data_IF_441137810927
#
_entry.id   IF_441137810927
#
_cell.length_a   1.000
_cell.length_b   1.000
_cell.length_c   1.000
_cell.angle_alpha   90.00
_cell.angle_beta   90.00
_cell.angle_gamma   90.00
#
_symmetry.space_group_name_H-M   'P 1'
#
loop_
_entity.id
_entity.type
_entity.pdbx_description
1 polymer ?
#
# COMPACT_ATOMS: atom_id res chain seq x y z
N UNK A 1 -6.57 12.61 -0.47
CA UNK A 1 -6.06 11.98 0.92
C UNK A 1 -4.39 11.98 0.72
N UNK A 2 -3.32 12.36 1.84
CA UNK A 2 -1.82 12.22 1.23
C UNK A 2 -1.69 11.69 2.55
N UNK A 3 0.04 11.15 2.56
CA UNK A 3 0.41 10.11 4.01
C UNK A 3 1.29 12.03 4.78
N UNK A 4 1.04 11.86 5.93
CA UNK A 4 1.68 13.14 6.49
C UNK A 4 3.28 13.01 6.94
N UNK A 5 2.66 11.70 7.76
CA UNK A 5 4.20 10.94 7.84
C UNK A 5 4.32 9.78 8.41
N UNK A 6 4.99 9.19 8.77
CA UNK A 6 5.44 8.18 9.47
C UNK A 6 5.41 8.16 11.04
N UNK A 7 4.46 7.36 11.79
CA UNK A 7 4.40 7.57 13.07
C UNK A 7 5.20 6.81 13.97
N UNK A 8 4.89 5.10 13.51
CA UNK A 8 5.37 3.92 14.05
C UNK A 8 6.27 3.35 13.16
N UNK A 9 7.62 2.13 13.80
CA UNK A 9 8.29 1.83 12.95
C UNK A 9 8.71 0.18 13.72
N UNK A 10 8.59 -0.81 13.10
CA UNK A 10 9.05 -2.13 13.42
C UNK A 10 9.70 -2.92 12.76
N UNK A 11 10.94 -3.26 12.90
CA UNK A 11 11.48 -4.45 12.07
C UNK A 11 10.88 -5.34 12.82
N UNK A 12 10.27 -6.37 12.18
CA UNK A 12 10.18 -8.17 12.16
C UNK A 12 11.11 -8.91 12.30
N UNK A 13 10.97 -10.33 12.60
CA UNK A 13 11.76 -10.96 12.38
C UNK A 13 11.64 -11.89 11.11
N UNK A 14 10.24 -11.97 10.51
CA UNK A 14 9.50 -12.35 9.39
C UNK A 14 10.71 -11.34 8.18
N UNK A 15 11.77 -10.57 8.35
CA UNK A 15 12.17 -9.99 7.11
C UNK A 15 11.04 -8.93 6.78
N UNK A 16 9.97 -8.27 7.26
CA UNK A 16 9.49 -7.67 7.18
C UNK A 16 9.40 -6.27 7.80
N UNK A 17 9.62 -5.04 7.59
CA UNK A 17 9.21 -3.57 7.77
C UNK A 17 7.94 -3.40 8.17
N UNK A 18 7.32 -2.77 9.44
CA UNK A 18 6.14 -2.35 9.58
C UNK A 18 6.27 -1.09 9.75
N UNK A 19 5.41 -0.10 8.90
CA UNK A 19 5.54 1.20 9.48
C UNK A 19 4.06 1.47 9.94
N UNK A 20 3.41 2.45 10.52
CA UNK A 20 2.21 2.92 10.30
C UNK A 20 1.98 4.51 10.26
N UNK A 21 1.45 4.83 9.63
CA UNK A 21 1.51 6.47 8.49
C UNK A 21 -0.05 6.63 8.99
N UNK A 22 0.44 8.41 9.26
CA UNK A 22 -0.62 9.02 9.41
C UNK A 22 -1.11 9.92 8.15
N UNK A 23 -2.38 9.95 7.97
CA UNK A 23 -2.79 10.88 6.57
C UNK A 23 -3.50 11.61 6.89
N UNK A 24 -3.54 12.55 6.26
CA UNK A 24 -4.21 14.12 5.81
C UNK A 24 -5.55 14.24 6.42
N UNK A 25 -6.71 13.01 5.78
CA UNK A 25 -7.99 12.84 5.69
C UNK A 25 -8.17 11.62 6.56
N UNK A 26 -9.47 11.10 7.14
CA UNK A 26 -9.63 9.66 7.28
C UNK A 26 -9.89 8.84 5.85
N UNK A 27 -9.29 7.42 5.81
CA UNK A 27 -9.90 6.47 4.75
C UNK A 27 -11.26 6.49 4.44
N UNK A 28 -11.43 6.73 2.75
CA UNK A 28 -12.54 6.61 2.24
C UNK A 28 -13.08 5.40 1.99
N UNK A 29 -14.24 5.07 2.25
CA UNK A 29 -14.79 3.77 2.02
C UNK A 29 -14.39 3.04 0.70
N UNK A 30 -14.28 3.68 -0.56
CA UNK A 30 -14.08 3.78 -1.61
C UNK A 30 -12.35 3.31 -2.11
N UNK A 31 -11.34 3.86 -1.12
CA UNK A 31 -10.49 3.65 -1.14
C UNK A 31 -9.82 1.76 -1.16
N UNK A 32 -9.81 1.52 -0.19
CA UNK A 32 -9.61 -0.07 -0.52
C UNK A 32 -10.36 -0.86 -1.87
N UNK A 33 -11.08 -0.42 -2.41
CA UNK A 33 -12.14 -0.69 -3.76
C UNK A 33 -11.07 -0.11 -4.98
N UNK A 34 -10.84 0.76 -4.65
CA UNK A 34 -9.70 1.65 -5.74
C UNK A 34 -7.94 0.77 -5.40
N UNK A 35 -7.98 0.44 -4.71
CA UNK A 35 -6.52 -0.69 -4.48
C UNK A 35 -6.50 -1.79 -4.63
N UNK A 36 -8.02 -2.48 -5.12
CA UNK A 36 -7.82 -3.98 -5.87
C UNK A 36 -7.77 -3.88 -7.76
N UNK A 37 -7.05 -2.75 -7.95
CA UNK A 37 -6.96 -2.66 -9.30
C UNK A 37 -5.43 -2.42 -9.26
N UNK A 38 -4.79 -3.12 -7.75
CA UNK A 38 -2.88 -3.10 -8.12
C UNK A 38 -2.89 -4.61 -7.24
N UNK A 39 -4.10 -5.10 -6.59
CA UNK A 39 -3.55 -6.32 -6.01
C UNK A 39 -4.79 -6.79 -5.56
N UNK A 40 -4.56 -8.04 -4.30
CA UNK A 40 -5.43 -8.57 -3.49
C UNK A 40 -6.18 -7.85 -2.43
N UNK A 41 -7.55 -7.44 -2.40
CA UNK A 41 -8.27 -6.84 -1.17
C UNK A 41 -8.75 -7.73 -0.36
N UNK A 42 -8.86 -7.98 0.68
CA UNK A 42 -9.71 -8.89 1.68
C UNK A 42 -10.49 -8.31 2.89
N UNK A 43 -11.67 -8.56 3.17
CA UNK A 43 -12.08 -7.60 4.36
C UNK A 43 -11.87 -8.59 5.56
N UNK A 44 -11.69 -8.57 6.64
CA UNK A 44 -10.89 -8.62 7.63
C UNK A 44 -12.26 -8.65 9.10
N UNK A 45 -13.39 -8.98 8.99
CA UNK A 45 -14.64 -8.93 9.56
C UNK A 45 -14.15 -9.33 10.96
N UNK A 46 -13.48 -10.15 11.31
CA UNK A 46 -12.95 -10.79 12.48
C UNK A 46 -12.23 -9.56 13.56
N UNK A 47 -11.68 -8.25 12.91
CA UNK A 47 -10.89 -7.40 13.69
C UNK A 47 -12.17 -6.22 13.94
N UNK A 48 -13.11 -6.60 13.13
CA UNK A 48 -14.65 -5.00 13.25
C UNK A 48 -15.25 -5.00 11.74
N UNK A 49 -15.78 -4.59 11.27
CA UNK A 49 -16.47 -3.89 10.53
C UNK A 49 -16.09 -2.99 9.57
N UNK A 50 -15.36 -2.88 8.44
CA UNK A 50 -15.14 -1.72 7.76
C UNK A 50 -13.15 -2.08 7.84
N UNK A 51 -12.80 -2.90 8.35
CA UNK A 51 -11.19 -3.43 8.79
C UNK A 51 -11.20 -4.05 7.13
N UNK A 52 -10.25 -3.77 6.55
CA UNK A 52 -9.55 -4.35 5.13
C UNK A 52 -8.14 -4.29 5.23
N UNK A 53 -7.29 -5.61 4.08
CA UNK A 53 -6.51 -5.79 4.06
C UNK A 53 -6.09 -6.07 2.54
N UNK A 54 -4.85 -5.07 2.03
CA UNK A 54 -4.63 -5.08 0.70
C UNK A 54 -3.59 -5.76 0.91
N UNK A 55 -3.16 -6.44 -0.46
CA UNK A 55 -2.14 -7.49 -0.47
C UNK A 55 -1.21 -7.40 -1.73
N UNK A 56 0.39 -6.59 -1.67
CA UNK A 56 0.77 -6.76 -2.80
C UNK A 56 1.86 -7.78 -2.88
N UNK A 57 1.96 -8.53 -3.53
CA UNK A 57 3.07 -9.82 -3.81
C UNK A 57 4.17 -9.62 -3.28
N UNK A 58 5.23 -9.36 -2.75
CA UNK A 58 6.55 -8.99 -2.62
C UNK A 58 6.80 -7.59 -2.50
N UNK A 59 5.69 -6.97 -2.62
CA UNK A 59 6.36 -5.61 -2.11
C UNK A 59 5.87 -4.95 -0.63
N UNK A 60 4.91 -5.15 -0.47
CA UNK A 60 3.88 -4.06 0.87
C UNK A 60 2.90 -5.05 0.72
N UNK A 61 1.93 -4.83 2.40
CA UNK A 61 0.85 -4.95 2.57
C UNK A 61 -0.13 -3.44 3.23
N UNK A 62 -0.79 -2.93 2.68
CA UNK A 62 -1.76 -2.15 3.70
C UNK A 62 -2.77 -2.46 4.37
N UNK A 63 -2.60 -2.49 5.70
CA UNK A 63 -3.98 -2.59 6.75
C UNK A 63 -4.91 -1.10 7.47
N UNK A 64 -6.01 -1.25 7.42
CA UNK A 64 -6.48 -0.12 7.73
C UNK A 64 -8.07 -0.36 7.94
N UNK A 65 -8.91 0.55 8.96
CA UNK A 65 -10.01 0.94 8.92
C UNK A 65 -10.54 2.27 8.33
N UNK A 66 -11.67 1.55 7.46
CA UNK A 66 -12.44 2.99 6.69
C UNK A 66 -12.96 4.04 7.67
N UNK A 67 -12.25 5.31 7.61
CA UNK A 67 -12.89 6.18 8.37
C UNK A 67 -11.82 6.52 9.70
N UNK A 68 -10.99 5.99 10.13
CA UNK A 68 -9.69 6.33 10.21
C UNK A 68 -8.76 7.37 9.51
N UNK A 69 -7.65 8.04 10.67
CA UNK A 69 -6.70 8.75 9.83
C UNK A 69 -5.34 7.81 9.95
N UNK A 70 -5.12 6.34 10.16
CA UNK A 70 -4.00 5.70 10.20
C UNK A 70 -4.05 4.39 9.35
N UNK A 71 -2.90 4.14 8.34
CA UNK A 71 -3.06 2.89 7.84
C UNK A 71 -1.23 2.11 8.28
N UNK A 72 -1.49 0.63 8.84
CA UNK A 72 -0.40 0.12 9.02
C UNK A 72 -0.10 -0.48 7.75
N UNK A 73 1.33 -0.56 7.29
CA UNK A 73 2.25 -0.81 6.21
C UNK A 73 2.90 -1.32 6.31
N UNK A 74 3.23 -2.79 6.01
CA UNK A 74 4.39 -3.73 5.99
C UNK A 74 4.90 -3.72 4.65
N UNK A 75 6.31 -3.48 4.90
CA UNK A 75 6.71 -4.02 3.37
C UNK A 75 7.77 -4.85 3.53
N UNK A 76 8.09 -5.12 2.13
CA UNK A 76 9.68 -6.69 2.53
C UNK A 76 10.70 -5.63 2.49
N UNK A 77 11.36 -6.16 3.31
CA UNK A 77 12.81 -5.28 3.49
C UNK A 77 13.47 -5.19 2.45
N UNK A 78 13.75 -5.96 1.74
CA UNK A 78 14.53 -6.43 0.40
C UNK A 78 14.54 -4.90 -0.80
N UNK A 79 12.96 -4.80 -0.61
CA UNK A 79 12.45 -4.27 -1.82
C UNK A 79 11.88 -2.49 -1.63
N UNK A 80 11.94 -2.62 0.00
CA UNK A 80 11.19 -1.00 0.76
C UNK A 80 11.86 -0.12 -0.06
N UNK A 81 13.53 0.06 -0.30
CA UNK A 81 14.02 1.06 -1.43
C UNK A 81 13.09 1.33 -2.39
N UNK A 82 12.74 0.54 -3.20
CA UNK A 82 12.18 0.76 -4.34
C UNK A 82 10.63 0.96 -5.23
N UNK A 83 9.83 0.71 -3.81
CA UNK A 83 8.38 0.44 -3.27
C UNK A 83 7.89 1.48 -2.73
N UNK A 84 8.60 1.82 -1.64
CA UNK A 84 7.83 3.44 -0.71
C UNK A 84 7.45 4.54 -1.42
N UNK A 85 8.24 4.70 -2.73
CA UNK A 85 7.69 6.17 -3.13
C UNK A 85 6.58 5.64 -4.11
N UNK A 86 5.99 4.53 -4.29
CA UNK A 86 4.67 4.00 -5.59
C UNK A 86 3.68 3.81 -4.69
N UNK A 87 4.38 3.46 -2.67
CA UNK A 87 2.48 3.47 -1.99
C UNK A 87 2.69 5.08 -1.79
N UNK A 88 3.56 6.10 -1.67
CA UNK A 88 2.93 7.59 -1.26
C UNK A 88 2.56 7.96 -2.46
N UNK A 89 2.84 7.60 -4.00
CA UNK A 89 1.74 7.76 -5.20
C UNK A 89 0.74 7.35 -5.44
N UNK A 90 0.39 6.18 -4.57
CA UNK A 90 -0.87 5.34 -4.66
C UNK A 90 -1.76 6.04 -3.85
N UNK A 91 -1.61 6.30 -2.56
CA UNK A 91 -1.98 7.33 -1.35
C UNK A 91 -2.61 8.41 -2.12
N UNK A 92 -1.77 8.95 -2.60
CA UNK A 92 -2.00 10.80 -2.81
C UNK A 92 -3.23 10.75 -4.38
N UNK A 93 -2.70 9.79 -5.01
CA UNK A 93 -3.38 10.07 -6.40
C UNK A 93 -4.77 9.41 -6.31
N UNK A 94 -5.15 8.96 -5.10
CA UNK A 94 -6.55 8.22 -4.90
C UNK A 94 -7.57 9.79 -4.60
N UNK A 95 -8.75 9.38 -5.67
CA UNK A 95 -9.44 10.63 -5.15
C UNK A 95 -10.98 9.94 -5.60
N UNK A 96 -11.81 10.60 -4.65
CA UNK A 96 -13.29 9.48 -4.89
C UNK A 96 -13.94 10.20 -6.70
N UNK A 97 -14.72 9.43 -7.11
CA UNK A 97 -14.98 9.32 -8.61
C UNK A 97 -13.79 9.12 -9.33
N UNK A 98 -13.73 8.44 -10.93
CA UNK A 98 -13.57 8.52 -11.72
C UNK A 98 -11.53 8.51 -12.11
N UNK A 99 -10.98 7.53 -12.06
CA UNK A 99 -9.30 8.21 -11.89
C UNK A 99 -9.20 7.06 -13.39
N UNK A 100 -8.08 8.13 -13.74
CA UNK A 100 -8.12 7.47 -14.87
C UNK A 100 -6.34 6.65 -14.21
N UNK A 101 -6.37 5.42 -14.21
CA UNK A 101 -4.91 5.06 -13.85
C UNK A 101 -4.46 4.33 -14.53
N UNK A 102 -3.95 4.77 -15.89
CA UNK A 102 -3.21 4.51 -16.92
C UNK A 102 -1.82 4.97 -16.31
N UNK A 103 -1.82 5.85 -16.19
CA UNK A 103 -0.20 6.65 -15.23
C UNK A 103 0.12 5.89 -14.11
N UNK A 104 -0.32 5.64 -13.28
CA UNK A 104 -0.42 4.54 -11.70
C UNK A 104 -0.14 3.52 -12.67
N UNK A 105 -0.83 2.46 -13.29
CA UNK A 105 -0.39 1.25 -13.90
C UNK A 105 0.56 1.18 -14.63
N UNK A 106 1.34 2.08 -15.27
CA UNK A 106 2.73 2.49 -15.68
C UNK A 106 3.82 2.22 -14.95
N UNK A 107 3.72 2.93 -13.82
CA UNK A 107 4.04 3.39 -12.85
C UNK A 107 4.80 2.07 -11.94
N UNK A 108 3.53 1.07 -11.79
CA UNK A 108 3.57 0.04 -11.18
C UNK A 108 4.33 -1.26 -11.91
N UNK A 109 4.44 -1.04 -12.97
CA UNK A 109 5.08 -1.78 -14.48
C UNK A 109 6.35 -1.25 -14.16
N UNK A 110 6.80 -0.41 -14.29
CA UNK A 110 8.02 0.30 -13.84
C UNK A 110 9.36 -0.16 -12.50
N UNK A 111 7.98 -0.45 -11.53
CA UNK A 111 8.46 -0.35 -10.23
C UNK A 111 8.25 -2.12 -10.30
N UNK A 112 7.64 -2.66 -10.63
CA UNK A 112 7.46 -4.50 -10.80
C UNK A 112 8.63 -5.13 -11.41
N UNK A 113 8.83 -4.49 -12.85
CA UNK A 113 10.15 -4.54 -13.25
C UNK A 113 11.69 -4.57 -12.34
N UNK A 114 12.04 -3.86 -11.46
CA UNK A 114 12.97 -3.61 -11.15
C UNK A 114 12.75 -4.46 -9.55
N UNK A 115 11.65 -4.84 -8.99
CA UNK A 115 11.32 -5.40 -7.91
C UNK A 115 11.42 -6.88 -8.66
N UNK A 116 11.06 -7.07 -9.36
CA UNK A 116 11.76 -8.89 -10.09
C UNK A 116 12.89 -9.01 -10.34
N UNK A 117 13.92 -8.08 -10.38
CA UNK A 117 15.44 -7.82 -11.02
C UNK A 117 15.88 -8.32 -10.22
N UNK A 118 15.42 -7.21 -8.79
CA UNK A 118 16.29 -7.32 -7.75
C UNK A 118 16.07 -8.60 -6.53
N UNK A 119 14.97 -8.91 -6.71
CA UNK A 119 14.32 -10.21 -6.01
C UNK A 119 15.15 -11.54 -6.99
N UNK A 120 14.35 -11.74 -7.91
CA UNK A 120 14.85 -12.91 -8.17
C UNK A 120 15.80 -12.79 -10.26
N UNK A 121 16.52 -11.63 -9.74
CA UNK A 121 17.80 -11.49 -11.17
C UNK A 121 17.10 -10.73 -12.29
N UNK A 122 17.79 -10.93 -13.11
CA UNK A 122 17.14 -11.08 -14.56
C UNK A 122 16.59 -12.07 -15.86
N UNK A 123 15.85 -12.50 -15.93
CA UNK A 123 15.36 -13.49 -17.10
C UNK A 123 16.30 -13.59 -18.18
#
# INVERSE_FOLDING_TARGET
MRILRSVRHKSCADGTFMKEFLLSEPVPSGFFSYLENFGGVEALPGLGEGFYKFEKPDWFSIKGLAGDTTVEVRFKKEVMHLTVDFLYFLISAYREGPVDLSVLKQREQAVGKRVREHLYGHD
#
